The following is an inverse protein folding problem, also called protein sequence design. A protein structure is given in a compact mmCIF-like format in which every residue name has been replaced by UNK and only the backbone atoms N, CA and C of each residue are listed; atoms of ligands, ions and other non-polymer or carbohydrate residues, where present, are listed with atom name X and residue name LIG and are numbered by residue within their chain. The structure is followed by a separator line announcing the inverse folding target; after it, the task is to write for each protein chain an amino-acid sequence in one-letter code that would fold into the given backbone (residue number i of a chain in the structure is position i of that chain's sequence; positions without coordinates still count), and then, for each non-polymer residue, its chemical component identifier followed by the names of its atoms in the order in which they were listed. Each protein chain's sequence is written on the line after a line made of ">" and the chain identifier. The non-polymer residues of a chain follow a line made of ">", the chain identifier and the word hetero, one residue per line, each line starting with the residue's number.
data_IF_923226263380
#
_entry.id   IF_923226263380
#
_cell.length_a   1.000
_cell.length_b   1.000
_cell.length_c   1.000
_cell.angle_alpha   90.00
_cell.angle_beta   90.00
_cell.angle_gamma   90.00
#
_symmetry.space_group_name_H-M   'P 1'
#
loop_
_entity.id
_entity.type
_entity.pdbx_description
1 polymer ?
2 non-polymer ?
3 non-polymer ?
4 non-polymer ?
5 non-polymer ?
6 water ?
#
# COMPACT_ATOMS: atom_id res chain seq x y z
N UNK A 6 -7.52 22.84 9.06
CA UNK A 6 -7.24 21.50 9.63
C UNK A 6 -6.50 20.57 8.63
N UNK A 7 -5.25 20.24 8.95
CA UNK A 7 -4.51 19.22 8.26
C UNK A 7 -4.21 18.03 9.14
N UNK A 8 -4.12 16.84 8.56
CA UNK A 8 -4.11 15.61 9.33
C UNK A 8 -3.09 14.65 8.77
N UNK A 9 -2.20 14.18 9.63
CA UNK A 9 -1.09 13.32 9.21
C UNK A 9 -1.33 11.83 9.51
N UNK A 10 -0.84 10.95 8.69
CA UNK A 10 -1.17 9.52 8.93
C UNK A 10 -0.01 8.63 8.58
N UNK A 11 0.10 7.51 9.27
CA UNK A 11 1.24 6.58 9.08
C UNK A 11 0.70 5.14 8.85
N UNK A 12 1.32 4.38 7.94
CA UNK A 12 0.96 2.94 7.74
C UNK A 12 2.18 2.09 7.53
N UNK A 13 2.04 0.83 7.86
CA UNK A 13 3.16 -0.08 7.83
C UNK A 13 2.63 -1.44 7.52
N UNK A 14 3.17 -2.13 6.54
CA UNK A 14 2.79 -3.48 6.29
C UNK A 14 3.93 -4.42 5.88
N UNK A 15 3.71 -5.72 5.94
CA UNK A 15 4.71 -6.74 5.74
C UNK A 15 4.09 -7.96 5.10
N UNK A 16 4.79 -8.55 4.14
CA UNK A 16 4.39 -9.91 3.72
C UNK A 16 5.53 -10.77 3.46
N UNK A 17 5.28 -12.02 3.72
CA UNK A 17 6.29 -13.03 3.53
C UNK A 17 6.32 -13.57 2.08
N UNK A 18 7.51 -13.85 1.56
CA UNK A 18 7.62 -14.54 0.27
C UNK A 18 7.16 -15.98 0.39
N UNK A 19 6.49 -16.47 -0.64
CA UNK A 19 6.21 -17.90 -0.72
C UNK A 19 5.40 -18.20 -1.97
N UNK A 20 5.55 -19.42 -2.51
CA UNK A 20 4.93 -19.80 -3.77
C UNK A 20 5.62 -19.14 -4.95
N UNK A 21 4.92 -19.05 -6.08
CA UNK A 21 5.53 -18.55 -7.33
C UNK A 21 5.00 -17.15 -7.68
N UNK A 22 5.83 -16.34 -8.32
CA UNK A 22 5.47 -14.97 -8.67
C UNK A 22 4.27 -14.94 -9.59
N UNK A 23 4.02 -13.80 -10.22
CA UNK A 23 4.72 -12.55 -9.87
C UNK A 23 4.16 -12.03 -8.53
N UNK A 24 4.61 -10.87 -8.07
CA UNK A 24 3.89 -10.13 -7.07
C UNK A 24 3.19 -8.89 -7.59
N UNK A 25 2.17 -8.46 -6.85
CA UNK A 25 1.56 -7.14 -7.07
C UNK A 25 2.05 -6.16 -6.02
N UNK A 26 2.61 -5.04 -6.47
CA UNK A 26 3.00 -4.00 -5.56
C UNK A 26 2.50 -2.71 -6.17
N UNK A 27 1.73 -1.92 -5.40
CA UNK A 27 1.26 -0.62 -5.82
C UNK A 27 0.35 -0.81 -7.01
N UNK A 28 -0.40 -1.91 -6.99
CA UNK A 28 -1.12 -2.30 -8.13
C UNK A 28 -0.35 -2.91 -9.30
N UNK A 29 0.98 -2.95 -9.35
CA UNK A 29 1.61 -3.41 -10.57
C UNK A 29 2.02 -4.85 -10.40
N UNK A 30 1.93 -5.60 -11.52
CA UNK A 30 2.26 -7.03 -11.57
C UNK A 30 3.76 -7.18 -11.85
N UNK A 31 4.57 -7.52 -10.87
CA UNK A 31 6.01 -7.47 -11.06
C UNK A 31 6.52 -8.88 -11.11
N UNK A 32 7.30 -9.21 -12.15
CA UNK A 32 7.76 -10.65 -12.23
C UNK A 32 8.76 -10.95 -11.18
N UNK A 33 8.68 -12.12 -10.61
CA UNK A 33 9.68 -12.47 -9.61
C UNK A 33 9.53 -13.91 -9.36
N UNK A 34 10.42 -14.46 -8.54
CA UNK A 34 10.65 -15.88 -8.45
C UNK A 34 9.92 -16.52 -7.27
N UNK A 35 9.58 -15.73 -6.25
CA UNK A 35 8.54 -16.08 -5.34
C UNK A 35 7.34 -15.17 -5.58
N UNK A 36 6.18 -15.56 -5.04
CA UNK A 36 5.10 -14.66 -4.81
C UNK A 36 4.93 -14.41 -3.33
N UNK A 37 3.86 -13.72 -2.97
CA UNK A 37 3.71 -13.21 -1.57
C UNK A 37 2.63 -13.97 -0.81
N UNK A 38 2.89 -14.69 0.30
CA UNK A 38 1.76 -15.29 1.03
C UNK A 38 0.85 -14.21 1.59
N UNK A 39 -0.44 -14.28 1.32
CA UNK A 39 -1.38 -13.30 1.77
C UNK A 39 -2.79 -13.85 1.59
N UNK A 40 -3.75 -13.44 2.42
CA UNK A 40 -5.16 -13.76 2.19
C UNK A 40 -5.78 -12.88 1.13
N UNK A 41 -4.99 -12.15 0.35
CA UNK A 41 -5.49 -11.07 -0.53
C UNK A 41 -4.43 -10.90 -1.59
N UNK A 42 -4.53 -9.84 -2.36
CA UNK A 42 -3.42 -9.39 -3.17
C UNK A 42 -2.05 -9.70 -2.48
N UNK A 43 -1.90 -9.35 -1.21
CA UNK A 43 -0.56 -9.26 -0.59
C UNK A 43 0.18 -8.06 -1.14
N UNK A 44 -0.57 -7.07 -1.65
CA UNK A 44 0.04 -5.83 -2.08
C UNK A 44 0.42 -4.94 -0.88
N UNK A 45 1.62 -5.15 -0.32
CA UNK A 45 2.09 -4.36 0.81
C UNK A 45 2.05 -2.86 0.62
N UNK A 46 2.30 -2.32 -0.59
CA UNK A 46 2.39 -0.87 -0.75
C UNK A 46 0.98 -0.30 -0.64
N UNK A 47 -0.05 -0.87 -1.29
CA UNK A 47 -1.38 -0.30 -1.10
C UNK A 47 -1.87 -0.58 0.32
N UNK A 48 -1.45 -1.67 0.97
CA UNK A 48 -1.93 -1.85 2.36
C UNK A 48 -1.39 -0.75 3.29
N UNK A 49 -0.10 -0.41 3.14
CA UNK A 49 0.48 0.53 4.03
C UNK A 49 -0.12 1.89 3.73
N UNK A 50 -0.27 2.21 2.45
CA UNK A 50 -0.83 3.47 2.10
C UNK A 50 -2.26 3.62 2.65
N UNK A 51 -3.04 2.56 2.57
CA UNK A 51 -4.45 2.63 2.93
C UNK A 51 -4.54 2.92 4.38
N UNK A 52 -3.76 2.21 5.17
CA UNK A 52 -3.55 2.58 6.55
C UNK A 52 -3.04 3.95 6.87
N UNK A 53 -2.10 4.53 6.11
CA UNK A 53 -1.75 5.89 6.39
C UNK A 53 -3.00 6.74 6.13
N UNK A 54 -3.79 6.53 5.07
CA UNK A 54 -4.96 7.37 4.82
C UNK A 54 -6.03 7.24 5.92
N UNK A 55 -6.45 6.02 6.24
CA UNK A 55 -7.29 5.76 7.41
C UNK A 55 -6.76 6.34 8.74
N UNK A 56 -5.49 6.17 9.05
CA UNK A 56 -4.99 6.73 10.29
C UNK A 56 -5.09 8.25 10.36
N UNK A 57 -4.91 8.92 9.22
CA UNK A 57 -4.92 10.38 9.26
C UNK A 57 -6.40 10.81 9.52
N UNK A 58 -7.38 10.06 9.02
CA UNK A 58 -8.78 10.37 9.24
C UNK A 58 -9.23 9.77 10.59
N UNK A 59 -8.33 9.23 11.41
CA UNK A 59 -8.80 8.49 12.60
C UNK A 59 -9.96 7.47 12.26
N UNK A 60 -9.87 6.73 11.15
CA UNK A 60 -10.77 5.63 11.00
C UNK A 60 -10.20 4.28 11.36
N UNK A 61 -9.04 4.21 12.01
CA UNK A 61 -8.50 2.93 12.40
C UNK A 61 -7.53 2.43 11.37
N UNK A 62 -7.95 1.42 10.62
CA UNK A 62 -7.08 0.73 9.64
C UNK A 62 -7.86 -0.32 8.86
N UNK A 63 -7.28 -0.82 7.78
CA UNK A 63 -7.84 -1.94 7.03
C UNK A 63 -8.44 -3.00 7.96
N UNK A 64 -7.60 -3.58 8.82
CA UNK A 64 -7.97 -4.73 9.63
C UNK A 64 -9.27 -4.54 10.39
N UNK A 65 -9.44 -3.37 10.99
CA UNK A 65 -10.75 -2.96 11.51
C UNK A 65 -11.76 -2.94 10.37
N UNK A 66 -11.59 -2.00 9.44
CA UNK A 66 -12.56 -1.75 8.38
C UNK A 66 -12.95 -3.01 7.61
N UNK A 67 -11.99 -3.89 7.40
CA UNK A 67 -12.19 -5.07 6.57
C UNK A 67 -11.60 -6.36 7.18
N UNK A 68 -12.37 -6.97 8.08
CA UNK A 68 -11.94 -8.21 8.74
C UNK A 68 -11.65 -9.32 7.74
N UNK A 69 -10.44 -9.87 7.80
CA UNK A 69 -10.17 -11.19 7.24
C UNK A 69 -11.31 -12.16 7.55
N UNK A 70 -12.04 -11.88 8.61
CA UNK A 70 -13.04 -12.81 9.13
C UNK A 70 -14.45 -12.39 8.73
N UNK A 71 -14.54 -11.43 7.83
CA UNK A 71 -15.77 -10.66 7.64
C UNK A 71 -16.14 -10.57 6.16
N UNK A 72 -17.23 -9.87 5.87
CA UNK A 72 -18.01 -10.12 4.66
C UNK A 72 -17.68 -9.12 3.55
N UNK A 73 -18.24 -9.34 2.37
CA UNK A 73 -18.39 -8.20 1.46
C UNK A 73 -17.07 -7.88 0.77
N UNK A 74 -15.99 -8.51 1.23
CA UNK A 74 -14.65 -7.99 1.02
C UNK A 74 -13.64 -9.11 0.83
N UNK A 75 -13.93 -10.27 1.43
CA UNK A 75 -13.02 -11.41 1.37
C UNK A 75 -12.55 -11.74 -0.04
N UNK A 76 -13.37 -11.39 -1.03
CA UNK A 76 -12.97 -11.47 -2.42
C UNK A 76 -12.53 -10.12 -2.97
N UNK A 77 -11.30 -9.73 -2.66
CA UNK A 77 -10.90 -8.33 -2.70
C UNK A 77 -9.46 -8.18 -3.19
N UNK A 78 -9.20 -7.41 -4.19
CA UNK A 78 -7.92 -6.84 -4.51
C UNK A 78 -7.68 -5.51 -3.77
N UNK A 79 -6.41 -5.20 -3.53
CA UNK A 79 -6.06 -4.14 -2.62
C UNK A 79 -6.44 -2.80 -3.18
N UNK A 80 -6.70 -2.75 -4.49
CA UNK A 80 -7.05 -1.48 -5.14
C UNK A 80 -8.52 -1.11 -4.91
N UNK A 81 -9.37 -2.11 -4.68
CA UNK A 81 -10.73 -1.86 -4.29
C UNK A 81 -10.82 -1.49 -2.81
N UNK A 82 -10.00 -2.12 -1.98
CA UNK A 82 -9.92 -1.75 -0.59
C UNK A 82 -9.46 -0.30 -0.42
N UNK A 83 -8.46 0.09 -1.20
CA UNK A 83 -7.97 1.46 -1.21
C UNK A 83 -9.07 2.42 -1.62
N UNK A 84 -9.80 2.09 -2.68
CA UNK A 84 -10.85 2.97 -3.21
C UNK A 84 -12.06 3.02 -2.27
N UNK A 85 -12.31 1.94 -1.55
CA UNK A 85 -13.35 1.90 -0.57
C UNK A 85 -12.96 2.77 0.62
N UNK A 86 -11.76 2.58 1.17
CA UNK A 86 -11.29 3.36 2.29
C UNK A 86 -11.32 4.84 1.96
N UNK A 87 -10.82 5.20 0.77
CA UNK A 87 -10.85 6.59 0.32
C UNK A 87 -12.29 7.10 0.26
N UNK A 88 -13.19 6.21 -0.14
CA UNK A 88 -14.59 6.57 -0.30
C UNK A 88 -15.20 6.92 1.06
N UNK A 89 -14.99 6.07 2.06
CA UNK A 89 -15.23 6.46 3.44
C UNK A 89 -14.54 7.76 3.82
N UNK A 90 -13.28 7.88 3.46
CA UNK A 90 -12.43 8.95 3.98
C UNK A 90 -12.92 10.31 3.51
N UNK A 91 -13.42 10.38 2.29
CA UNK A 91 -14.02 11.65 1.82
C UNK A 91 -15.43 11.94 2.46
N UNK A 92 -16.18 10.87 2.71
CA UNK A 92 -17.43 10.96 3.36
C UNK A 92 -17.16 11.67 4.67
N UNK A 93 -16.05 11.56 5.42
CA UNK A 93 -15.90 12.42 6.61
C UNK A 93 -15.33 13.81 6.25
N UNK A 94 -15.40 14.28 5.02
CA UNK A 94 -14.98 15.63 4.74
C UNK A 94 -13.54 15.85 4.34
N UNK A 95 -12.79 14.77 4.07
CA UNK A 95 -11.37 14.94 3.86
C UNK A 95 -11.00 15.00 2.42
N UNK A 96 -9.89 15.63 2.18
CA UNK A 96 -9.40 15.79 0.89
C UNK A 96 -7.87 15.47 0.84
N UNK A 97 -7.35 15.04 -0.30
CA UNK A 97 -5.96 14.66 -0.33
C UNK A 97 -4.90 15.80 -0.30
N UNK A 98 -3.85 15.68 0.53
CA UNK A 98 -2.74 16.62 0.53
C UNK A 98 -1.63 16.08 -0.34
N UNK A 99 -0.80 15.21 0.20
CA UNK A 99 0.01 14.36 -0.62
C UNK A 99 0.18 13.00 0.06
N UNK A 100 1.08 12.18 -0.53
CA UNK A 100 1.23 10.76 -0.09
C UNK A 100 2.60 10.23 -0.55
N UNK A 101 3.34 9.66 0.41
CA UNK A 101 4.69 9.22 0.14
C UNK A 101 4.90 7.81 0.69
N UNK A 102 5.33 6.88 -0.15
CA UNK A 102 5.33 5.47 0.20
C UNK A 102 6.78 4.92 0.08
N UNK A 103 7.23 4.08 1.02
CA UNK A 103 8.59 3.60 0.97
C UNK A 103 8.57 2.09 0.96
N UNK A 104 8.83 1.47 -0.18
CA UNK A 104 8.87 0.03 -0.23
C UNK A 104 10.28 -0.42 0.26
N UNK A 105 10.32 -1.44 1.10
CA UNK A 105 11.56 -1.93 1.68
C UNK A 105 11.74 -3.41 1.26
N UNK A 106 12.62 -3.69 0.30
CA UNK A 106 12.71 -5.01 -0.27
C UNK A 106 14.10 -5.15 -0.87
N UNK A 107 14.67 -6.35 -0.75
CA UNK A 107 15.97 -6.65 -1.36
C UNK A 107 15.79 -6.90 -2.88
N UNK A 108 14.75 -7.67 -3.26
CA UNK A 108 14.25 -7.67 -4.61
C UNK A 108 12.74 -8.01 -4.58
N UNK A 109 12.07 -7.85 -5.72
CA UNK A 109 12.77 -7.46 -6.96
C UNK A 109 13.01 -5.98 -7.08
N UNK A 110 13.55 -5.54 -8.21
CA UNK A 110 13.79 -4.12 -8.46
C UNK A 110 12.46 -3.41 -8.71
N UNK A 111 12.12 -2.42 -7.89
CA UNK A 111 10.85 -1.75 -8.00
C UNK A 111 10.92 -0.57 -8.96
N UNK A 112 12.11 -0.07 -9.19
CA UNK A 112 12.28 1.26 -9.73
C UNK A 112 11.56 1.46 -11.05
N UNK A 113 11.73 0.53 -11.99
CA UNK A 113 11.14 0.69 -13.33
C UNK A 113 9.61 0.68 -13.30
N UNK A 114 9.03 0.11 -12.24
CA UNK A 114 7.59 -0.07 -12.15
C UNK A 114 6.93 1.15 -11.51
N UNK A 115 7.75 2.12 -11.13
CA UNK A 115 7.38 3.04 -10.09
C UNK A 115 6.52 4.17 -10.65
N UNK A 116 6.68 4.50 -11.94
CA UNK A 116 5.73 5.39 -12.59
C UNK A 116 4.33 4.82 -12.62
N UNK A 117 4.21 3.55 -13.02
CA UNK A 117 2.88 2.93 -13.21
C UNK A 117 2.12 2.75 -11.88
N UNK A 118 2.85 2.35 -10.83
CA UNK A 118 2.33 2.40 -9.47
C UNK A 118 1.63 3.73 -9.21
N UNK A 119 2.27 4.82 -9.63
CA UNK A 119 1.81 6.15 -9.24
C UNK A 119 0.55 6.54 -10.03
N UNK A 120 0.39 6.05 -11.25
CA UNK A 120 -0.82 6.35 -11.99
C UNK A 120 -2.00 5.55 -11.45
N UNK A 121 -1.74 4.33 -11.00
CA UNK A 121 -2.76 3.54 -10.31
C UNK A 121 -3.22 4.29 -9.06
N UNK A 122 -2.28 4.61 -8.17
CA UNK A 122 -2.60 5.28 -6.92
C UNK A 122 -3.31 6.61 -7.17
N UNK A 123 -2.72 7.43 -8.04
CA UNK A 123 -3.26 8.79 -8.29
C UNK A 123 -4.68 8.69 -8.83
N UNK A 124 -4.90 7.71 -9.68
CA UNK A 124 -6.22 7.45 -10.20
C UNK A 124 -7.20 6.98 -9.13
N UNK A 125 -6.79 6.01 -8.33
CA UNK A 125 -7.62 5.47 -7.29
C UNK A 125 -8.01 6.53 -6.25
N UNK A 126 -7.18 7.55 -6.07
CA UNK A 126 -7.45 8.53 -5.04
C UNK A 126 -8.02 9.79 -5.68
N UNK A 127 -8.30 9.73 -6.98
CA UNK A 127 -8.56 10.86 -7.73
C UNK A 127 -7.66 12.03 -7.61
N UNK A 128 -6.35 11.96 -7.51
CA UNK A 128 -5.56 13.22 -7.46
C UNK A 128 -4.67 13.33 -8.66
N UNK A 129 -3.71 14.24 -8.65
CA UNK A 129 -2.70 14.30 -9.63
C UNK A 129 -1.56 13.36 -9.34
N UNK A 130 -0.83 13.00 -10.38
CA UNK A 130 0.31 12.19 -10.19
C UNK A 130 1.23 12.89 -9.27
N UNK A 131 1.15 14.19 -9.14
CA UNK A 131 2.17 14.65 -8.34
C UNK A 131 1.91 14.91 -6.91
N UNK A 132 0.77 14.48 -6.40
CA UNK A 132 0.53 14.34 -5.01
C UNK A 132 0.98 12.92 -4.55
N UNK A 133 1.54 12.10 -5.44
CA UNK A 133 1.91 10.74 -5.08
C UNK A 133 3.39 10.51 -5.28
N UNK A 134 4.13 10.18 -4.22
CA UNK A 134 5.50 9.69 -4.33
C UNK A 134 5.63 8.24 -3.90
N UNK A 135 6.43 7.48 -4.65
CA UNK A 135 6.79 6.14 -4.22
C UNK A 135 8.29 5.92 -4.38
N UNK A 136 8.93 5.33 -3.38
CA UNK A 136 10.30 4.87 -3.52
C UNK A 136 10.49 3.52 -2.95
N UNK A 137 11.56 2.85 -3.34
CA UNK A 137 11.92 1.58 -2.73
C UNK A 137 13.36 1.65 -2.27
N UNK A 138 13.68 0.92 -1.21
CA UNK A 138 15.00 0.97 -0.63
C UNK A 138 15.39 -0.42 -0.14
N UNK A 139 16.70 -0.79 -0.07
CA UNK A 139 17.03 -2.12 0.50
C UNK A 139 17.50 -1.93 1.92
N UNK A 140 17.55 -3.00 2.70
CA UNK A 140 18.19 -2.98 3.99
C UNK A 140 19.52 -3.71 3.94
N UNK A 141 20.16 -3.70 2.77
CA UNK A 141 21.57 -4.04 2.64
C UNK A 141 21.84 -5.42 3.21
N UNK A 142 20.91 -6.32 3.00
CA UNK A 142 21.14 -7.73 3.28
C UNK A 142 21.07 -8.08 4.76
N UNK A 143 20.81 -7.09 5.62
CA UNK A 143 20.48 -7.35 7.00
C UNK A 143 18.97 -7.50 7.13
N UNK A 144 18.52 -8.16 8.17
CA UNK A 144 17.14 -8.25 8.44
C UNK A 144 16.34 -9.31 7.66
N UNK A 145 15.08 -9.54 8.01
CA UNK A 145 14.29 -10.46 7.23
C UNK A 145 14.08 -9.99 5.80
N UNK A 146 14.13 -8.69 5.61
CA UNK A 146 13.95 -8.11 4.31
C UNK A 146 15.24 -8.29 3.50
N UNK A 147 16.38 -8.22 4.17
CA UNK A 147 17.67 -8.37 3.52
C UNK A 147 17.96 -9.83 3.21
N UNK A 148 17.39 -10.73 4.01
CA UNK A 148 17.53 -12.17 3.75
C UNK A 148 16.51 -12.65 2.70
N UNK A 149 15.69 -11.74 2.16
CA UNK A 149 14.71 -12.09 1.17
C UNK A 149 13.61 -12.97 1.71
N UNK A 150 13.29 -12.81 2.99
CA UNK A 150 12.20 -13.55 3.60
C UNK A 150 10.84 -12.89 3.37
N UNK A 151 10.84 -11.59 3.09
CA UNK A 151 9.64 -10.90 2.69
C UNK A 151 9.88 -9.44 2.40
N UNK A 152 8.82 -8.67 2.56
CA UNK A 152 8.77 -7.36 1.94
C UNK A 152 7.95 -6.37 2.79
N UNK A 153 8.57 -5.28 3.21
CA UNK A 153 7.89 -4.30 4.06
C UNK A 153 7.68 -3.01 3.29
N UNK A 154 6.61 -2.30 3.62
CA UNK A 154 6.44 -0.93 3.12
C UNK A 154 5.93 -0.03 4.25
N UNK A 155 6.46 1.18 4.36
CA UNK A 155 5.86 2.25 5.17
C UNK A 155 5.29 3.29 4.28
N UNK A 156 4.30 4.01 4.75
CA UNK A 156 3.68 5.09 3.98
C UNK A 156 3.32 6.26 4.95
N UNK A 157 3.23 7.48 4.41
CA UNK A 157 2.71 8.62 5.18
C UNK A 157 1.75 9.34 4.29
N UNK A 158 0.75 9.97 4.89
CA UNK A 158 -0.33 10.67 4.14
C UNK A 158 -0.62 11.96 4.88
N UNK A 159 -0.83 13.06 4.14
CA UNK A 159 -1.37 14.27 4.67
C UNK A 159 -2.76 14.49 4.08
N UNK A 160 -3.77 14.59 4.94
CA UNK A 160 -5.14 14.95 4.52
C UNK A 160 -5.45 16.39 4.90
N UNK A 161 -6.07 17.11 3.98
CA UNK A 161 -6.83 18.32 4.34
C UNK A 161 -8.30 18.01 4.55
N UNK A 162 -8.84 18.48 5.66
CA UNK A 162 -10.29 18.63 5.79
C UNK A 162 -10.69 20.02 5.29
X LIG B 1 -0.93 -6.64 3.75
X LIG C 1 -0.77 -6.78 7.08
X LIG D 1 -3.69 -9.10 3.87
X LIG E 1 20.79 -1.35 -5.16
X LIG E 1 20.41 0.05 -4.97
X LIG E 1 21.48 1.02 -5.16
X LIG E 1 19.55 0.33 -3.82
X LIG E 1 19.37 0.32 -6.40
X LIG E 1 18.02 -0.07 -6.23
X LIG E 1 17.38 1.09 -5.82
X LIG E 1 17.71 1.94 -6.94
X LIG E 1 16.87 3.04 -6.81
X LIG E 1 15.90 1.16 -5.92
X LIG E 1 15.35 -0.08 -5.43
X LIG E 1 15.66 -0.55 -4.21
X LIG E 1 15.12 -1.74 -3.81
X LIG E 1 14.29 -2.38 -4.67
X LIG E 1 13.77 -3.51 -4.31
X LIG E 1 14.02 -1.89 -5.85
X LIG E 1 14.54 -0.76 -6.22
X LIG E 1 14.28 -0.23 -7.41
X LIG F 1 14.59 -6.25 11.77
X LIG F 1 14.38 -7.75 11.43
X LIG F 1 13.44 -5.16 11.45
X LIG F 1 13.19 -4.78 10.34
X LIG F 1 13.79 -5.12 8.94
X LIG F 1 12.12 -3.87 10.67
X LIG F 1 11.88 -3.22 9.36
X LIG F 1 11.61 -1.87 9.59
X LIG F 1 10.98 -1.26 10.70
X LIG F 1 10.82 0.23 10.70
X LIG F 1 10.45 -2.09 11.91
X LIG F 1 15.07 -9.12 12.10
X LIG F 1 15.40 -8.87 13.50
X LIG F 1 14.35 -10.34 11.68
X LIG F 1 16.31 -9.25 11.61
X LIG F 1 16.64 -10.47 12.27
X LIG F 1 15.61 -11.08 13.39
X LIG F 1 16.37 -11.35 10.99
X LIG F 1 18.01 -10.38 12.76
#
# INVERSE_FOLDING_TARGET
>A
GSHMLEMRIGHGFDVHAFGGEGPIIIGGVRIPYEKGLLAHSDGDVALHALTDALLGAAALGDIGKLFPDTDPAFKGADSRELLREAWRRIQAKGYTLGNVDVTIIAQAPKMLPHIPQMRVFIAEDLGCHMDDVNVKATTTEKLGFTGRGEGIACEAVALLIKATK
>B hetero
1 ZN ZN
>C hetero
1 NA NA
>D hetero
1 NA NA
>E hetero
1 CFV OAN PAM OAO OAP CAL OAK CAJ CAQ OAR CAA NAB CAC CAD CAE NAF NAG CAH OAI
>F hetero
1 GPP C1 O1 C2 C3 C4 C5 C6 C7 C8 C9 C10 PA O1A O2A O3A PB O1B O2B O3B
#
